data_IF_766142351331
#
_entry.id   IF_766142351331
#
_cell.length_a   1.000
_cell.length_b   1.000
_cell.length_c   1.000
_cell.angle_alpha   90.00
_cell.angle_beta   90.00
_cell.angle_gamma   90.00
#
_symmetry.space_group_name_H-M   'P 1'
#
loop_
_entity.id
_entity.type
_entity.pdbx_description
1 polymer ?
#
# COMPACT_ATOMS: atom_id res chain seq x y z
N UNK A 1 41.39 1.23 23.33
CA UNK A 1 40.95 1.40 24.45
C UNK A 1 38.99 1.18 23.95
N UNK A 2 38.95 -0.09 23.49
CA UNK A 2 37.95 -0.44 22.96
C UNK A 2 36.78 0.28 24.06
N UNK A 3 35.67 1.07 23.97
CA UNK A 3 34.69 1.10 24.83
C UNK A 3 33.62 0.04 24.19
N UNK A 4 33.26 -1.34 24.54
CA UNK A 4 32.23 -1.62 24.23
C UNK A 4 30.58 -1.18 24.73
N UNK A 5 30.14 -0.81 23.81
CA UNK A 5 28.38 -0.36 24.03
C UNK A 5 27.51 -1.67 24.79
N UNK A 6 27.60 -2.04 26.07
CA UNK A 6 26.65 -2.88 26.33
C UNK A 6 25.60 -2.70 26.51
N UNK A 7 24.76 -3.35 25.44
CA UNK A 7 22.85 -2.04 25.75
C UNK A 7 22.54 -3.54 26.74
N UNK A 8 22.24 -2.83 27.73
CA UNK A 8 21.49 -3.56 29.35
C UNK A 8 20.08 -4.28 28.50
N UNK A 9 20.08 -5.13 28.01
CA UNK A 9 18.72 -6.04 27.85
C UNK A 9 18.48 -6.44 29.16
N UNK A 10 17.06 -5.07 30.13
CA UNK A 10 16.57 -5.49 31.21
C UNK A 10 15.95 -6.48 31.21
N UNK A 11 16.40 -7.59 31.47
CA UNK A 11 15.27 -9.16 31.68
C UNK A 11 14.31 -8.65 32.41
N UNK A 12 13.25 -8.98 31.69
CA UNK A 12 11.76 -8.82 32.76
C UNK A 12 12.21 -9.31 33.94
N UNK A 13 11.01 -9.19 35.10
CA UNK A 13 11.02 -9.74 36.09
C UNK A 13 10.03 -10.93 35.75
N UNK A 14 10.30 -12.25 36.40
CA UNK A 14 9.58 -13.57 36.18
C UNK A 14 8.27 -13.24 36.22
N UNK A 15 7.91 -12.11 37.07
CA UNK A 15 6.43 -12.12 37.07
C UNK A 15 5.46 -11.16 36.18
N UNK A 16 6.47 -10.03 35.24
CA UNK A 16 6.00 -9.64 34.38
C UNK A 16 6.00 -10.56 32.94
N UNK A 17 7.09 -10.95 32.95
CA UNK A 17 7.13 -12.44 31.95
C UNK A 17 6.08 -12.96 31.88
N UNK A 18 5.86 -13.05 32.50
CA UNK A 18 4.59 -14.34 32.87
C UNK A 18 3.12 -13.60 32.59
N UNK A 19 3.02 -12.37 32.78
CA UNK A 19 2.06 -11.83 32.46
C UNK A 19 2.31 -11.65 31.02
N UNK A 20 3.18 -10.80 30.54
CA UNK A 20 3.07 -10.63 28.95
C UNK A 20 2.90 -12.00 27.66
N UNK A 21 3.32 -13.14 28.36
CA UNK A 21 3.08 -14.31 27.84
C UNK A 21 1.59 -14.27 28.08
N UNK A 22 1.15 -14.33 29.21
CA UNK A 22 -0.59 -14.84 29.01
C UNK A 22 -1.37 -13.70 27.99
N UNK A 23 -1.07 -12.50 28.16
CA UNK A 23 -1.71 -10.84 26.96
C UNK A 23 -1.43 -11.76 25.89
N UNK A 24 0.30 -12.16 25.59
CA UNK A 24 0.58 -12.36 24.12
C UNK A 24 -0.68 -13.77 23.39
N UNK A 25 -0.81 -14.81 24.11
CA UNK A 25 -1.25 -15.93 24.46
C UNK A 25 -3.03 -15.37 24.04
N UNK A 26 -3.27 -14.34 24.22
CA UNK A 26 -5.17 -13.87 24.49
C UNK A 26 -4.77 -13.27 22.90
N UNK A 27 -3.66 -12.27 22.70
CA UNK A 27 -3.33 -12.09 21.27
C UNK A 27 -3.53 -13.07 20.18
N UNK A 28 -3.16 -13.80 20.56
CA UNK A 28 -2.82 -15.29 19.67
C UNK A 28 -4.22 -15.94 19.26
N UNK A 29 -4.98 -16.16 20.13
CA UNK A 29 -6.07 -17.06 20.34
C UNK A 29 -6.82 -16.00 19.50
N UNK A 30 -7.20 -14.36 19.74
CA UNK A 30 -8.38 -13.66 19.17
C UNK A 30 -7.62 -13.23 17.52
N UNK A 31 -6.29 -13.42 17.42
CA UNK A 31 -6.01 -12.99 15.88
C UNK A 31 -6.11 -13.90 15.14
N UNK A 32 -5.95 -15.67 15.57
CA UNK A 32 -6.64 -16.24 14.99
C UNK A 32 -7.92 -17.00 14.13
N UNK A 33 -8.48 -16.14 15.54
CA UNK A 33 -10.02 -16.58 15.00
C UNK A 33 -10.47 -15.98 13.80
N UNK A 34 -9.30 -14.71 13.34
CA UNK A 34 -10.42 -13.97 12.23
C UNK A 34 -9.80 -14.67 10.67
N UNK A 35 -9.36 -15.88 10.92
CA UNK A 35 -8.54 -16.43 9.59
C UNK A 35 -8.93 -17.72 9.35
N UNK A 36 -10.14 -17.78 8.33
CA UNK A 36 -10.46 -19.13 7.91
C UNK A 36 -10.46 -19.64 6.64
N UNK A 37 -9.78 -20.49 6.35
CA UNK A 37 -9.27 -20.93 4.90
C UNK A 37 -9.63 -22.42 4.16
N UNK A 38 -9.80 -22.73 3.10
CA UNK A 38 -9.90 -23.71 2.84
C UNK A 38 -9.31 -24.14 1.45
N UNK A 39 -8.33 -25.58 1.27
CA UNK A 39 -7.50 -25.85 0.02
C UNK A 39 -8.38 -26.42 -0.82
N UNK A 40 -8.05 -25.87 -2.31
CA UNK A 40 -8.61 -26.84 -3.39
C UNK A 40 -7.55 -26.54 -4.72
N UNK A 41 -7.82 -27.79 -4.87
CA UNK A 41 -6.74 -27.74 -6.43
C UNK A 41 -7.44 -27.86 -7.79
N UNK A 42 -6.75 -27.19 -8.59
CA UNK A 42 -7.60 -26.93 -9.56
C UNK A 42 -6.55 -27.10 -10.94
N UNK A 43 -7.39 -28.00 -11.92
CA UNK A 43 -6.80 -27.84 -13.01
C UNK A 43 -6.48 -26.65 -13.94
N UNK A 44 -5.29 -26.54 -14.59
CA UNK A 44 -4.86 -25.30 -15.59
C UNK A 44 -5.58 -25.23 -16.12
N UNK A 45 -6.62 -25.91 -17.11
CA UNK A 45 -7.92 -25.81 -17.96
C UNK A 45 -8.69 -25.08 -17.16
N UNK A 46 -8.87 -25.87 -15.57
CA UNK A 46 -9.94 -24.92 -15.61
C UNK A 46 -9.95 -23.32 -14.81
N UNK A 47 -8.53 -23.24 -14.46
CA UNK A 47 -7.62 -22.04 -13.85
C UNK A 47 -8.10 -21.32 -15.05
N UNK A 48 -7.92 -21.31 -16.22
CA UNK A 48 -7.90 -20.84 -17.57
C UNK A 48 -9.45 -20.35 -17.63
N UNK A 49 -10.34 -21.57 -17.81
CA UNK A 49 -11.52 -20.97 -18.14
C UNK A 49 -12.39 -20.08 -16.99
N UNK A 50 -11.99 -20.43 -15.95
CA UNK A 50 -12.61 -19.60 -14.79
C UNK A 50 -11.81 -17.95 -15.10
N UNK A 51 -11.19 -17.55 -15.54
CA UNK A 51 -10.59 -16.32 -16.11
C UNK A 51 -11.39 -15.79 -17.09
N UNK A 52 -11.56 -16.84 -17.76
CA UNK A 52 -12.40 -16.62 -19.06
C UNK A 52 -13.78 -16.03 -18.93
N UNK A 53 -14.20 -16.50 -17.92
CA UNK A 53 -15.79 -16.28 -17.27
C UNK A 53 -15.62 -15.35 -16.46
N UNK A 54 -14.90 -15.06 -16.01
CA UNK A 54 -14.61 -13.71 -15.26
C UNK A 54 -15.11 -13.78 -13.75
N UNK A 55 -14.77 -15.23 -13.28
CA UNK A 55 -15.15 -16.03 -11.93
C UNK A 55 -14.01 -16.11 -11.23
N UNK A 56 -13.12 -15.77 -11.30
CA UNK A 56 -11.65 -14.76 -10.85
C UNK A 56 -11.36 -13.87 -11.23
N UNK A 57 -11.96 -12.53 -10.18
CA UNK A 57 -11.98 -10.92 -10.37
C UNK A 57 -10.54 -11.06 -9.59
N UNK A 58 -10.10 -9.99 -10.71
CA UNK A 58 -8.58 -9.20 -10.54
C UNK A 58 -8.69 -7.82 -9.70
N UNK A 59 -8.74 -7.24 -8.91
CA UNK A 59 -8.26 -6.44 -8.06
C UNK A 59 -7.80 -5.23 -9.30
N UNK A 60 -8.77 -3.89 -8.96
CA UNK A 60 -8.39 -2.72 -9.29
C UNK A 60 -6.75 -2.55 -9.76
N UNK A 61 -5.80 -2.58 -8.58
CA UNK A 61 -4.81 -2.44 -8.09
C UNK A 61 -3.64 -3.53 -8.44
N UNK A 62 -4.34 -4.85 -8.95
CA UNK A 62 -3.28 -5.85 -9.68
C UNK A 62 -3.87 -5.82 -11.31
N UNK A 63 -4.40 -5.19 -12.13
CA UNK A 63 -5.01 -5.50 -13.00
C UNK A 63 -3.76 -4.95 -14.17
N UNK A 64 -2.85 -3.95 -13.73
CA UNK A 64 -1.42 -4.56 -14.97
C UNK A 64 -1.03 -5.42 -15.29
N UNK A 65 -0.93 -5.98 -16.81
CA UNK A 65 -0.11 -7.16 -16.43
C UNK A 65 1.35 -6.69 -16.40
N UNK A 66 2.25 -6.84 -15.49
CA UNK A 66 3.57 -6.77 -15.12
C UNK A 66 4.54 -7.38 -15.56
N UNK A 67 4.25 -9.11 -15.72
CA UNK A 67 5.07 -9.81 -16.26
C UNK A 67 5.99 -9.42 -18.00
N UNK A 68 6.59 -9.55 -17.94
CA UNK A 68 8.06 -9.49 -19.55
C UNK A 68 7.38 -10.85 -20.43
N UNK A 69 7.10 -11.09 -21.32
CA UNK A 69 7.22 -11.94 -22.23
C UNK A 69 8.58 -13.07 -21.48
N UNK A 70 9.66 -13.11 -21.01
CA UNK A 70 10.56 -13.41 -21.04
C UNK A 70 10.11 -14.20 -19.61
N UNK A 71 9.42 -13.41 -18.26
CA UNK A 71 9.29 -13.89 -17.57
C UNK A 71 7.99 -14.88 -17.56
N UNK A 72 6.89 -14.58 -18.51
CA UNK A 72 5.57 -15.61 -18.77
C UNK A 72 6.14 -16.56 -19.53
N UNK A 73 7.20 -16.98 -20.07
CA UNK A 73 7.87 -17.93 -20.81
C UNK A 73 8.72 -18.75 -19.71
N UNK A 74 9.58 -18.58 -19.11
CA UNK A 74 9.86 -19.21 -17.97
C UNK A 74 8.61 -19.86 -16.87
N UNK A 75 7.54 -19.06 -16.35
CA UNK A 75 6.74 -19.81 -15.46
C UNK A 75 6.45 -20.98 -16.35
N UNK A 76 5.85 -20.73 -17.77
CA UNK A 76 5.79 -22.06 -18.90
C UNK A 76 6.63 -22.75 -18.56
N UNK A 77 7.49 -22.92 -18.88
CA UNK A 77 8.79 -23.50 -18.94
C UNK A 77 8.49 -24.20 -17.48
N UNK A 78 8.47 -24.01 -16.55
CA UNK A 78 8.31 -24.40 -15.03
C UNK A 78 7.41 -25.71 -15.04
N UNK A 79 6.30 -25.02 -15.87
CA UNK A 79 4.70 -25.77 -16.07
C UNK A 79 4.70 -27.06 -16.76
N UNK A 80 5.87 -26.62 -17.70
CA UNK A 80 5.98 -27.85 -18.53
C UNK A 80 6.96 -28.98 -18.38
N UNK A 81 8.17 -28.38 -17.47
CA UNK A 81 8.81 -29.54 -17.11
C UNK A 81 8.59 -30.11 -15.42
N UNK A 82 7.15 -29.67 -15.13
CA UNK A 82 6.09 -30.23 -13.65
C UNK A 82 6.97 -29.91 -12.57
N UNK A 83 7.79 -29.15 -12.27
CA UNK A 83 7.64 -28.22 -11.68
C UNK A 83 7.18 -27.58 -10.61
N UNK A 84 7.28 -27.82 -9.08
CA UNK A 84 5.84 -27.08 -8.27
C UNK A 84 5.32 -25.80 -8.47
N UNK A 85 4.49 -25.55 -8.34
CA UNK A 85 3.98 -23.44 -9.18
C UNK A 85 3.95 -23.70 -7.23
N UNK A 86 4.18 -22.79 -6.56
CA UNK A 86 3.43 -21.49 -5.50
C UNK A 86 2.21 -21.32 -5.89
N UNK A 87 1.30 -21.58 -4.45
CA UNK A 87 0.08 -21.50 -4.34
C UNK A 87 -0.37 -20.57 -4.55
N UNK A 88 -2.06 -20.19 -5.36
CA UNK A 88 -2.94 -19.29 -5.90
C UNK A 88 -3.49 -18.82 -4.79
N UNK A 89 -3.85 -17.27 -4.42
CA UNK A 89 -4.64 -16.79 -3.22
C UNK A 89 -5.61 -16.27 -3.65
N UNK A 90 -6.93 -16.97 -3.21
CA UNK A 90 -8.12 -16.23 -3.42
C UNK A 90 -8.56 -15.65 -2.23
N UNK A 91 -9.46 -14.87 -2.12
CA UNK A 91 -11.06 -14.50 -1.37
C UNK A 91 -11.98 -14.48 -1.80
N UNK A 92 -12.92 -15.25 -1.11
CA UNK A 92 -14.08 -15.58 -1.43
C UNK A 92 -15.33 -14.64 -0.91
N UNK A 93 -15.82 -14.13 -2.28
CA UNK A 93 -16.87 -12.88 -1.94
C UNK A 93 -18.02 -13.39 -1.96
N UNK A 94 -19.00 -12.24 -1.09
CA UNK A 94 -20.51 -12.56 -0.80
C UNK A 94 -21.37 -13.20 -2.16
N UNK A 95 -20.77 -13.02 -3.13
CA UNK A 95 -21.38 -13.21 -4.60
C UNK A 95 -20.85 -14.66 -4.92
N UNK A 96 -20.08 -15.02 -4.31
CA UNK A 96 -19.68 -16.44 -4.79
C UNK A 96 -18.39 -16.19 -5.43
N UNK A 97 -18.03 -14.88 -6.55
CA UNK A 97 -16.64 -15.04 -6.53
C UNK A 97 -15.38 -15.19 -5.90
N UNK A 98 -14.65 -15.60 -6.77
CA UNK A 98 -12.84 -15.59 -5.99
C UNK A 98 -12.46 -14.29 -6.18
N UNK A 99 -11.93 -13.35 -5.50
CA UNK A 99 -10.69 -12.09 -5.81
C UNK A 99 -9.39 -12.67 -5.74
N UNK A 100 -8.72 -12.43 -6.74
CA UNK A 100 -7.14 -12.95 -6.68
C UNK A 100 -6.23 -12.02 -5.67
N UNK A 101 -5.86 -12.66 -4.64
CA UNK A 101 -4.91 -12.13 -3.46
C UNK A 101 -3.84 -12.14 -4.14
N UNK A 102 -2.75 -13.32 -4.59
CA UNK A 102 -1.93 -13.25 -4.90
C UNK A 102 -1.79 -14.38 -6.20
N UNK A 103 -1.15 -14.14 -7.24
CA UNK A 103 -1.49 -15.57 -8.71
C UNK A 103 -1.81 -14.77 -9.48
N UNK A 104 -2.13 -13.15 -9.50
CA UNK A 104 -3.22 -13.01 -10.81
C UNK A 104 -2.07 -12.66 -11.92
N UNK A 105 -0.18 -12.91 -11.93
CA UNK A 105 0.62 -12.89 -12.98
C UNK A 105 0.42 -14.35 -13.62
N UNK A 106 0.52 -15.25 -12.49
CA UNK A 106 0.88 -16.65 -12.97
C UNK A 106 -0.69 -16.82 -14.13
N UNK A 107 -1.92 -16.71 -13.39
CA UNK A 107 -3.03 -16.83 -13.75
C UNK A 107 -3.60 -16.53 -15.35
N UNK A 108 -2.89 -14.96 -15.28
CA UNK A 108 -3.15 -14.45 -16.94
C UNK A 108 -2.35 -15.01 -17.97
N UNK A 109 -1.33 -15.56 -17.33
CA UNK A 109 0.05 -16.24 -17.95
C UNK A 109 -0.82 -17.63 -18.74
N UNK A 110 -1.19 -18.54 -17.31
CA UNK A 110 -1.54 -19.41 -18.19
C UNK A 110 -3.02 -19.34 -18.86
N UNK A 111 -4.06 -18.44 -19.09
CA UNK A 111 -5.17 -18.11 -19.60
C UNK A 111 -4.14 -17.78 -21.09
N UNK A 112 -3.53 -16.86 -21.11
CA UNK A 112 -2.62 -16.60 -22.43
C UNK A 112 -2.39 -17.61 -23.08
N UNK A 113 -1.56 -18.25 -22.33
CA UNK A 113 -0.63 -19.91 -23.13
C UNK A 113 -1.62 -20.95 -23.53
N UNK A 114 -2.73 -21.61 -23.06
CA UNK A 114 -3.72 -22.37 -23.29
C UNK A 114 -4.68 -21.59 -24.54
N UNK A 115 -4.70 -20.29 -24.24
CA UNK A 115 -5.34 -19.64 -25.56
C UNK A 115 -4.62 -19.61 -26.95
N UNK A 116 -3.26 -19.81 -26.45
CA UNK A 116 -1.98 -19.68 -28.29
C UNK A 116 -1.86 -18.29 -28.13
N UNK A 117 -2.33 -17.00 -27.18
CA UNK A 117 -1.85 -15.61 -27.10
C UNK A 117 -0.39 -15.37 -27.21
N UNK A 118 0.01 -16.29 -25.99
CA UNK A 118 1.24 -16.41 -25.68
C UNK A 118 2.67 -16.93 -26.47
N UNK A 119 3.35 -16.12 -27.20
CA UNK A 119 4.68 -17.13 -27.72
C UNK A 119 5.74 -17.18 -26.77
N UNK A 120 5.71 -18.55 -27.02
CA UNK A 120 7.05 -18.23 -25.91
C UNK A 120 8.37 -17.45 -26.32
N UNK A 121 9.46 -16.97 -25.70
CA UNK A 121 10.30 -16.21 -25.58
C UNK A 121 11.80 -17.49 -25.78
N UNK A 122 12.62 -16.32 -25.24
CA UNK A 122 13.92 -17.67 -24.64
C UNK A 122 14.09 -18.57 -23.24
N UNK A 123 13.93 -19.42 -23.40
CA UNK A 123 13.89 -20.70 -22.02
C UNK A 123 15.52 -21.06 -22.22
N UNK A 124 15.55 -21.51 -20.69
CA UNK A 124 16.22 -22.17 -20.28
C UNK A 124 17.30 -22.97 -20.39
N UNK A 125 15.94 -24.44 -20.14
CA UNK A 125 16.13 -26.12 -20.61
C UNK A 125 15.60 -26.06 -21.80
N UNK A 126 14.32 -25.61 -22.39
CA UNK A 126 13.63 -25.75 -22.90
C UNK A 126 13.54 -25.27 -24.45
N UNK A 127 15.04 -24.92 -25.19
CA UNK A 127 15.16 -23.88 -25.90
C UNK A 127 14.72 -24.32 -27.42
N UNK A 128 13.91 -25.54 -27.48
CA UNK A 128 13.29 -25.76 -28.81
C UNK A 128 11.72 -25.39 -28.86
N UNK A 129 11.08 -25.09 -27.71
CA UNK A 129 10.30 -24.11 -27.76
C UNK A 129 10.13 -23.07 -28.08
N UNK A 130 11.52 -21.99 -28.03
CA UNK A 130 11.28 -20.82 -28.78
C UNK A 130 10.24 -20.34 -29.87
N UNK A 131 9.54 -19.57 -29.73
CA UNK A 131 8.77 -19.16 -30.64
C UNK A 131 7.34 -20.07 -30.80
N UNK A 132 7.08 -21.27 -30.21
CA UNK A 132 5.89 -21.96 -30.49
C UNK A 132 4.89 -21.50 -29.11
N UNK A 133 3.44 -22.19 -29.90
CA UNK A 133 2.35 -21.53 -28.43
C UNK A 133 1.88 -22.75 -28.68
N UNK A 134 0.88 -22.58 -27.31
CA UNK A 134 0.11 -24.11 -26.63
C UNK A 134 -0.37 -25.07 -28.05
N UNK A 135 -0.98 -24.47 -29.40
CA UNK A 135 -1.23 -25.07 -29.80
C UNK A 135 -0.52 -25.74 -31.03
N UNK A 136 0.72 -25.69 -30.98
CA UNK A 136 2.13 -26.29 -31.75
C UNK A 136 2.36 -27.37 -30.65
N UNK A 137 2.16 -27.53 -29.56
CA UNK A 137 2.29 -28.90 -28.85
C UNK A 137 1.70 -29.86 -29.47
N UNK A 138 2.52 -31.25 -29.26
CA UNK A 138 1.32 -32.54 -29.40
C UNK A 138 0.39 -32.81 -28.64
N UNK A 139 -0.60 -33.32 -28.57
CA UNK A 139 -1.80 -33.43 -28.44
C UNK A 139 -1.48 -33.96 -27.22
N UNK A 140 -1.13 -34.78 -26.62
CA UNK A 140 -0.34 -35.55 -25.47
C UNK A 140 -0.04 -34.51 -24.35
N UNK A 141 0.89 -33.76 -25.29
CA UNK A 141 1.45 -32.97 -24.03
C UNK A 141 0.50 -31.71 -23.84
N UNK A 142 -0.08 -31.10 -24.65
CA UNK A 142 -1.40 -30.16 -24.23
C UNK A 142 -2.35 -31.11 -23.08
N UNK A 143 -2.73 -32.14 -23.55
CA UNK A 143 -3.93 -32.62 -22.15
C UNK A 143 -2.59 -32.97 -20.82
N UNK A 144 -1.52 -33.32 -20.84
CA UNK A 144 -0.67 -33.56 -19.26
C UNK A 144 -0.93 -31.98 -18.99
N UNK A 145 -0.39 -30.83 -19.77
CA UNK A 145 -0.81 -29.61 -19.39
C UNK A 145 -1.76 -29.20 -19.05
N UNK A 146 -2.89 -29.37 -19.68
CA UNK A 146 -4.24 -28.69 -19.21
C UNK A 146 -4.83 -29.62 -17.60
N UNK A 147 -4.10 -30.75 -17.46
CA UNK A 147 -4.99 -31.52 -16.12
C UNK A 147 -3.65 -31.32 -15.30
N UNK A 148 -2.55 -30.83 -15.45
CA UNK A 148 -1.76 -30.30 -14.01
C UNK A 148 -2.38 -29.09 -13.32
N UNK A 149 -2.38 -29.98 -11.91
CA UNK A 149 -3.29 -29.37 -10.96
C UNK A 149 -2.09 -28.27 -10.37
N UNK A 150 -2.41 -26.89 -10.20
CA UNK A 150 -2.38 -25.88 -8.96
C UNK A 150 -2.66 -25.50 -7.96
N UNK A 151 -2.58 -25.72 -6.79
CA UNK A 151 -3.42 -25.70 -5.49
C UNK A 151 -3.65 -24.44 -5.27
N UNK A 152 -4.84 -23.72 -4.62
CA UNK A 152 -5.37 -22.60 -4.41
C UNK A 152 -6.03 -22.98 -2.77
N UNK A 153 -5.21 -21.41 -2.34
CA UNK A 153 -6.13 -20.93 -0.89
C UNK A 153 -6.85 -20.19 -0.65
N UNK A 154 -8.17 -20.57 0.03
CA UNK A 154 -9.48 -19.83 -0.28
C UNK A 154 -9.88 -19.18 0.97
N UNK A 155 -9.36 -17.78 1.00
CA UNK A 155 -9.83 -17.43 2.41
C UNK A 155 -11.57 -17.55 2.50
N UNK A 156 -12.23 -17.35 3.72
CA UNK A 156 -13.35 -17.71 3.79
C UNK A 156 -14.24 -15.87 3.74
N UNK A 157 -15.30 -15.89 3.25
CA UNK A 157 -15.82 -14.36 3.40
C UNK A 157 -16.21 -14.02 4.94
N UNK A 158 -15.90 -14.88 5.59
CA UNK A 158 -16.33 -14.28 6.95
C UNK A 158 -14.90 -14.13 7.89
N UNK A 159 -13.67 -14.41 6.92
CA UNK A 159 -12.93 -12.89 7.62
C UNK A 159 -13.00 -11.21 7.63
N UNK A 160 -12.57 -11.43 8.21
CA UNK A 160 -12.57 -9.20 8.49
C UNK A 160 -11.86 -8.77 7.49
N UNK A 161 -12.15 -7.58 6.73
CA UNK A 161 -11.59 -6.80 6.01
C UNK A 161 -9.58 -6.60 6.70
N UNK A 162 -9.76 -6.15 7.89
CA UNK A 162 -8.03 -6.65 8.45
C UNK A 162 -7.61 -7.47 8.31
N UNK A 163 -7.93 -8.81 8.38
CA UNK A 163 -6.94 -9.87 8.12
C UNK A 163 -7.23 -10.04 7.02
N UNK A 164 -7.62 -9.80 5.75
CA UNK A 164 -7.60 -9.89 4.64
C UNK A 164 -6.39 -8.98 4.39
N UNK A 165 -6.43 -7.40 4.71
CA UNK A 165 -5.16 -7.07 4.40
C UNK A 165 -4.22 -7.45 4.92
N UNK A 166 -3.94 -7.79 6.51
CA UNK A 166 -2.64 -8.04 6.83
C UNK A 166 -2.24 -9.48 6.43
N UNK A 167 -3.00 -10.36 5.60
CA UNK A 167 -2.63 -11.55 5.03
C UNK A 167 -2.01 -11.65 3.67
N UNK A 168 -2.62 -10.23 2.76
CA UNK A 168 -2.24 -9.74 1.60
C UNK A 168 -1.06 -8.97 1.82
N UNK A 169 -0.55 -8.29 3.07
CA UNK A 169 0.60 -7.66 3.36
C UNK A 169 1.93 -8.70 2.86
N UNK A 170 1.57 -9.72 3.96
CA UNK A 170 2.21 -10.92 4.15
C UNK A 170 2.45 -12.23 3.20
N UNK A 171 1.98 -12.47 2.49
CA UNK A 171 1.80 -13.20 1.44
C UNK A 171 2.43 -13.12 0.49
N UNK A 172 1.98 -11.22 -0.13
CA UNK A 172 2.89 -10.82 -1.48
C UNK A 172 4.44 -10.35 -0.63
N UNK A 173 5.32 -10.97 0.52
CA UNK A 173 6.86 -10.71 0.18
C UNK A 173 7.38 -11.11 -0.45
N UNK A 174 7.14 -11.80 -1.74
CA UNK A 174 8.26 -12.92 -2.56
C UNK A 174 8.13 -12.27 -3.83
N UNK A 175 6.98 -11.49 -4.16
CA UNK A 175 6.82 -10.89 -5.64
C UNK A 175 7.06 -8.69 -5.46
N UNK A 176 6.95 -8.61 -6.90
CA UNK A 176 6.68 -7.20 -6.89
C UNK A 176 5.77 -6.99 -5.92
N UNK A 177 6.42 -6.47 -4.45
CA UNK A 177 5.22 -6.19 -3.09
C UNK A 177 4.06 -4.96 -3.99
N UNK A 178 2.87 -4.96 -3.78
CA UNK A 178 1.89 -4.01 -3.68
C UNK A 178 1.92 -3.21 -2.67
N UNK A 179 2.30 -2.17 -2.92
CA UNK A 179 2.78 -1.01 -1.91
C UNK A 179 1.25 -1.07 -1.38
N UNK A 180 1.41 -0.53 0.17
CA UNK A 180 0.13 0.40 1.06
C UNK A 180 -0.69 0.75 0.63
N UNK A 181 -0.33 1.97 -0.82
CA UNK A 181 -1.75 2.57 -1.35
C UNK A 181 -2.41 1.89 -2.39
N UNK A 182 -1.78 0.37 -2.83
CA UNK A 182 -2.18 -0.08 -4.09
C UNK A 182 -3.03 -1.24 -3.36
N UNK A 183 -2.75 -1.28 -2.15
CA UNK A 183 -3.39 -2.30 -1.27
C UNK A 183 -4.57 -1.38 -0.72
N UNK A 184 -4.60 -0.69 -0.24
CA UNK A 184 -5.84 0.54 -0.16
C UNK A 184 -6.88 0.51 -1.73
N UNK A 185 -6.41 0.89 -2.49
CA UNK A 185 -6.85 1.56 -3.95
C UNK A 185 -7.68 -0.24 -4.45
N UNK A 186 -7.27 -1.33 -3.79
CA UNK A 186 -8.11 -2.31 -4.45
C UNK A 186 -9.35 -2.68 -3.50
N UNK A 187 -8.62 -2.25 -1.46
CA UNK A 187 -9.55 -3.12 -0.72
C UNK A 187 -10.96 -2.00 -0.72
N UNK A 188 -10.51 -0.79 -0.92
CA UNK A 188 -11.34 0.52 -0.47
C UNK A 188 -12.08 1.35 -1.99
N UNK A 189 -12.23 0.53 -2.50
CA UNK A 189 -13.19 1.32 -3.79
C UNK A 189 -14.57 2.34 -3.27
N UNK A 190 -14.17 3.87 -3.62
CA UNK A 190 -15.11 4.21 -2.98
C UNK A 190 -15.11 6.20 -3.54
N UNK A 191 -15.81 7.45 -2.99
CA UNK A 191 -15.90 8.84 -3.68
C UNK A 191 -14.63 9.37 -2.96
N UNK A 192 -14.19 8.58 -1.31
CA UNK A 192 -12.99 9.49 -0.50
C UNK A 192 -11.57 9.30 -1.30
N UNK A 193 -11.97 7.86 -1.92
CA UNK A 193 -10.46 7.46 -2.85
C UNK A 193 -10.58 7.81 -3.97
N UNK A 194 -11.60 8.29 -4.66
CA UNK A 194 -11.34 8.92 -5.73
C UNK A 194 -10.93 10.05 -5.78
N UNK A 195 -11.40 11.19 -4.75
CA UNK A 195 -10.66 12.04 -4.31
C UNK A 195 -8.99 12.20 -4.29
N UNK A 196 -9.02 11.19 -3.46
CA UNK A 196 -7.03 10.95 -3.00
C UNK A 196 -6.49 10.82 -4.55
N UNK A 197 -7.19 9.98 -5.50
CA UNK A 197 -6.45 9.57 -7.15
C UNK A 197 -6.73 11.34 -7.49
N UNK A 198 -7.41 11.50 -7.59
CA UNK A 198 -7.70 13.00 -8.38
C UNK A 198 -6.30 13.72 -7.83
N UNK A 199 -6.67 14.15 -6.33
CA UNK A 199 -5.67 15.31 -6.09
C UNK A 199 -4.17 14.72 -6.10
N UNK A 200 -3.77 13.09 -5.98
CA UNK A 200 -2.87 12.90 -6.25
C UNK A 200 -1.60 13.52 -7.73
N UNK A 201 -2.84 13.48 -8.60
CA UNK A 201 -2.50 14.40 -9.89
C UNK A 201 -2.18 15.55 -9.72
N UNK A 202 -2.80 16.07 -9.28
CA UNK A 202 -2.91 17.99 -8.85
C UNK A 202 -1.28 18.22 -9.06
N UNK A 203 -1.33 19.25 -10.27
CA UNK A 203 -0.18 19.76 -10.99
C UNK A 203 0.64 21.18 -10.41
N UNK A 204 -0.09 21.42 -8.99
CA UNK A 204 0.69 22.62 -8.06
C UNK A 204 1.71 21.12 -7.08
N UNK A 205 0.30 20.42 -6.39
CA UNK A 205 0.70 19.46 -5.44
C UNK A 205 2.02 18.57 -5.65
N UNK A 206 2.00 17.80 -6.98
CA UNK A 206 2.91 17.25 -7.81
C UNK A 206 4.39 17.85 -8.08
N UNK A 207 4.22 19.34 -8.18
CA UNK A 207 5.27 20.40 -8.09
C UNK A 207 5.47 20.60 -7.32
N UNK A 208 5.40 20.85 -5.75
CA UNK A 208 5.44 21.00 -4.52
C UNK A 208 6.36 19.74 -3.73
N UNK A 209 5.60 18.66 -4.37
CA UNK A 209 6.03 17.27 -3.81
C UNK A 209 7.07 16.38 -4.20
N UNK A 210 7.78 16.54 -5.47
CA UNK A 210 8.63 15.47 -6.34
C UNK A 210 9.16 14.18 -5.78
N UNK A 211 8.93 13.15 -6.62
CA UNK A 211 8.95 11.97 -5.88
C UNK A 211 9.89 11.37 -7.28
N UNK A 212 10.38 10.19 -7.00
CA UNK A 212 11.15 9.66 -8.05
C UNK A 212 10.19 8.81 -8.62
N UNK A 213 10.28 8.88 -10.35
CA UNK A 213 9.27 7.73 -11.09
C UNK A 213 8.77 6.52 -10.75
N UNK A 214 10.44 5.94 -9.54
CA UNK A 214 9.45 4.52 -9.14
C UNK A 214 8.85 4.76 -8.49
N UNK A 215 8.61 5.80 -7.39
CA UNK A 215 8.07 5.95 -6.52
C UNK A 215 6.35 6.73 -6.76
N UNK A 216 6.51 7.50 -7.70
CA UNK A 216 4.95 7.55 -8.67
C UNK A 216 4.25 6.23 -8.84
N UNK A 217 4.83 5.53 -9.65
CA UNK A 217 4.42 3.94 -10.36
C UNK A 217 3.78 2.80 -8.95
N UNK A 218 4.46 3.47 -7.55
CA UNK A 218 4.30 2.92 -6.43
C UNK A 218 3.49 3.87 -5.63
N UNK A 219 2.69 4.74 -6.18
CA UNK A 219 1.40 5.65 -5.98
C UNK A 219 1.53 6.46 -4.33
N UNK A 220 3.00 7.24 -4.43
CA UNK A 220 3.23 7.76 -3.25
C UNK A 220 2.92 9.48 -2.98
N UNK A 221 2.34 9.48 -3.82
CA UNK A 221 1.48 11.19 -3.90
C UNK A 221 -0.22 10.54 -3.58
N UNK A 222 -0.43 9.38 -3.81
CA UNK A 222 -1.65 8.96 -3.52
C UNK A 222 -1.79 8.67 -1.82
N UNK A 223 -0.74 8.12 -1.34
CA UNK A 223 -0.21 7.78 0.37
C UNK A 223 -0.06 9.28 1.00
N UNK A 224 0.77 9.98 0.25
CA UNK A 224 1.12 11.39 0.92
C UNK A 224 -0.60 12.26 1.13
N UNK A 225 -1.36 11.79 -0.04
CA UNK A 225 -2.49 12.80 0.03
C UNK A 225 -3.67 12.35 1.63
N UNK A 226 -3.38 11.09 0.74
CA UNK A 226 -4.20 9.90 2.38
C UNK A 226 -3.87 10.27 3.71
N UNK A 227 -2.39 10.66 4.52
CA UNK A 227 -1.76 10.90 5.18
C UNK A 227 -1.88 12.36 5.52
N UNK A 228 -1.95 13.40 4.44
CA UNK A 228 -2.49 14.47 5.06
C UNK A 228 -4.36 14.60 5.46
N UNK A 229 -5.08 14.20 5.54
CA UNK A 229 -6.63 13.98 5.63
C UNK A 229 -6.24 13.44 6.92
N UNK A 230 -5.71 11.88 6.95
CA UNK A 230 -5.98 11.18 7.86
C UNK A 230 -5.19 11.70 8.99
N UNK A 231 -4.00 12.83 9.32
CA UNK A 231 -3.06 13.73 10.07
C UNK A 231 -4.37 14.39 10.49
N UNK A 232 -4.46 15.24 9.83
CA UNK A 232 -5.22 16.59 9.97
C UNK A 232 -6.63 16.50 10.67
N UNK A 233 -7.28 15.06 10.32
CA UNK A 233 -8.65 14.81 11.24
C UNK A 233 -8.22 14.23 12.21
N UNK A 234 -7.10 13.62 12.55
CA UNK A 234 -6.97 12.52 13.54
C UNK A 234 -6.06 13.70 14.88
N UNK A 235 -5.51 14.43 14.59
CA UNK A 235 -4.85 15.66 14.94
C UNK A 235 -5.82 16.13 16.19
N UNK A 236 -7.17 16.62 15.78
CA UNK A 236 -8.44 17.44 16.48
C UNK A 236 -8.89 16.22 17.60
N UNK A 237 -8.45 15.04 16.95
CA UNK A 237 -9.16 13.56 18.21
C UNK A 237 -7.49 13.21 18.90
N UNK A 238 -6.68 14.06 18.83
CA UNK A 238 -5.64 13.13 19.87
C UNK A 238 -5.06 11.57 19.21
N UNK A 239 -5.70 11.27 17.75
CA UNK A 239 -5.23 10.17 16.85
C UNK A 239 -5.72 9.24 17.54
N UNK A 240 -7.36 9.23 17.92
CA UNK A 240 -7.60 8.25 18.32
C UNK A 240 -7.67 7.24 17.48
N UNK A 241 -7.36 5.46 17.93
CA UNK A 241 -7.21 4.73 17.14
C UNK A 241 -5.98 4.31 16.53
N UNK A 242 -5.00 5.47 16.82
CA UNK A 242 -3.31 5.17 16.10
C UNK A 242 -2.65 4.28 17.11
N UNK A 243 -2.75 3.51 16.69
CA UNK A 243 -1.27 2.28 17.29
C UNK A 243 -0.08 2.07 16.75
N UNK A 244 0.74 3.18 16.76
CA UNK A 244 1.92 3.47 15.77
C UNK A 244 1.81 2.45 14.39
N UNK A 245 0.73 2.45 14.32
CA UNK A 245 0.90 1.57 12.72
C UNK A 245 0.05 2.09 11.44
N UNK A 246 0.75 2.97 11.15
CA UNK A 246 0.16 4.17 10.01
C UNK A 246 -0.57 3.43 9.08
N UNK A 247 -0.42 2.37 8.48
CA UNK A 247 -0.83 1.72 7.58
C UNK A 247 -2.08 1.20 8.04
N UNK A 248 -2.19 0.56 9.00
CA UNK A 248 -3.77 0.18 9.62
C UNK A 248 -4.60 1.36 9.96
N UNK A 249 -3.91 2.76 10.67
CA UNK A 249 -4.90 3.84 11.06
C UNK A 249 -5.20 4.66 9.53
N UNK A 250 -4.50 4.73 8.69
CA UNK A 250 -4.84 5.08 7.08
C UNK A 250 -5.65 4.36 6.47
N UNK A 251 -5.89 2.98 6.71
CA UNK A 251 -6.62 1.82 6.19
C UNK A 251 -8.42 2.45 6.53
N UNK A 252 -7.96 2.02 8.21
CA UNK A 252 -9.50 2.03 8.98
C UNK A 252 -10.14 3.81 8.27
N UNK A 253 -9.04 4.70 8.36
CA UNK A 253 -9.43 5.91 8.12
C UNK A 253 -9.91 6.16 6.23
N UNK A 254 -9.62 6.00 5.22
CA UNK A 254 -10.26 5.63 3.92
C UNK A 254 -11.89 4.67 4.07
N UNK A 255 -11.70 3.90 4.90
CA UNK A 255 -12.77 3.24 4.96
C UNK A 255 -14.01 4.13 5.61
N UNK A 256 -13.63 4.29 6.88
CA UNK A 256 -14.78 5.76 7.20
C UNK A 256 -14.77 6.60 6.06
N UNK A 257 -14.15 7.04 5.80
CA UNK A 257 -14.58 8.44 4.95
C UNK A 257 -15.24 7.66 3.71
N UNK A 258 -14.64 7.10 2.77
CA UNK A 258 -15.79 6.37 2.43
C UNK A 258 -16.99 6.37 2.28
N UNK A 259 -17.25 5.91 3.28
CA UNK A 259 -18.97 5.97 4.11
C UNK A 259 -19.36 7.38 4.21
N UNK A 260 -18.68 8.12 5.18
CA UNK A 260 -19.03 9.51 5.25
C UNK A 260 -19.15 10.78 4.08
N UNK A 261 -17.91 9.78 2.89
CA UNK A 261 -18.80 10.61 1.59
C UNK A 261 -20.08 10.35 0.81
N UNK A 262 -20.18 8.85 0.82
CA UNK A 262 -21.35 8.62 0.50
C UNK A 262 -22.70 9.31 0.80
N UNK A 263 -22.68 9.04 2.47
CA UNK A 263 -23.86 10.03 3.18
C UNK A 263 -23.94 11.47 3.09
N UNK A 264 -23.00 11.95 3.22
CA UNK A 264 -22.88 13.43 3.79
C UNK A 264 -22.34 14.48 3.28
N UNK A 265 -21.86 14.04 1.43
CA UNK A 265 -21.18 14.83 -0.01
C UNK A 265 -20.24 16.09 1.00
N UNK A 266 -19.32 15.22 1.31
CA UNK A 266 -17.92 16.65 2.34
C UNK A 266 -17.09 16.32 0.42
N UNK A 267 -17.27 15.80 -0.36
CA UNK A 267 -16.15 15.75 -1.21
C UNK A 267 -15.58 17.03 -1.53
N UNK A 268 -16.42 18.50 -1.48
CA UNK A 268 -15.92 19.57 -2.25
C UNK A 268 -15.40 20.35 -0.70
N UNK A 269 -15.59 20.23 0.22
CA UNK A 269 -14.82 20.81 1.68
C UNK A 269 -13.36 20.16 1.87
N UNK A 270 -13.18 18.68 1.48
CA UNK A 270 -11.89 18.15 1.29
C UNK A 270 -10.91 19.04 0.59
N UNK A 271 -11.81 18.62 -0.49
CA UNK A 271 -10.78 19.24 -2.21
C UNK A 271 -10.78 20.90 -1.72
N UNK A 272 -11.45 21.27 -1.07
CA UNK A 272 -10.80 22.97 -1.17
C UNK A 272 -9.69 23.04 0.21
N UNK A 273 -10.10 22.57 1.55
CA UNK A 273 -8.82 22.15 2.20
C UNK A 273 -7.55 21.43 1.82
N UNK A 274 -7.58 20.61 1.33
CA UNK A 274 -6.49 20.43 0.24
C UNK A 274 -5.40 21.12 -0.30
N UNK A 275 -6.29 22.02 -1.65
CA UNK A 275 -5.95 23.02 -2.68
C UNK A 275 -5.42 23.83 -1.90
N UNK A 276 -6.33 24.74 -1.16
CA UNK A 276 -5.67 26.33 0.31
C UNK A 276 -4.55 25.82 1.00
N UNK A 277 -4.65 24.16 1.56
CA UNK A 277 -2.79 24.47 1.98
C UNK A 277 -2.11 24.17 1.00
N UNK A 278 -2.24 23.68 -0.47
CA UNK A 278 -0.64 23.38 -1.17
C UNK A 278 -0.95 24.89 -1.67
N UNK A 279 -1.89 26.22 -2.17
CA UNK A 279 -1.22 26.89 -2.69
C UNK A 279 -0.79 27.90 -1.43
N UNK A 280 -0.75 27.81 -0.26
CA UNK A 280 -0.48 28.12 1.44
C UNK A 280 1.18 28.08 1.25
N UNK A 281 1.30 26.71 1.14
CA UNK A 281 2.58 25.74 1.15
C UNK A 281 3.61 26.58 -0.16
N UNK A 282 2.77 26.72 -1.25
CA UNK A 282 3.42 27.20 -2.22
C UNK A 282 4.21 28.47 -2.24
N UNK A 283 3.46 29.77 -1.26
CA UNK A 283 3.50 30.86 -0.74
C UNK A 283 5.01 31.09 0.51
N UNK A 284 4.49 29.98 1.80
CA UNK A 284 5.21 29.99 2.56
C UNK A 284 6.92 29.50 2.47
N UNK A 285 6.65 28.29 1.90
CA UNK A 285 7.94 27.44 1.69
C UNK A 285 8.59 27.79 0.00
N UNK A 286 10.02 27.87 0.18
CA UNK A 286 10.68 28.17 -1.00
C UNK A 286 10.81 26.98 -1.99
N UNK A 287 10.74 26.18 -1.18
CA UNK A 287 11.17 24.62 -1.92
C UNK A 287 10.04 23.79 -1.90
N UNK A 288 9.08 23.80 -1.42
CA UNK A 288 7.64 23.45 -1.37
C UNK A 288 7.78 22.12 -0.23
N UNK A 289 7.82 20.98 -0.38
CA UNK A 289 8.00 20.02 0.94
C UNK A 289 9.50 19.14 0.70
N UNK A 290 10.52 19.95 -0.27
CA UNK A 290 11.70 19.62 -0.90
C UNK A 290 12.53 20.31 0.50
N UNK A 291 13.71 19.37 0.79
CA UNK A 291 14.91 19.94 1.73
C UNK A 291 15.54 21.40 1.36
N UNK A 292 15.51 20.91 -0.30
CA UNK A 292 16.60 22.23 -0.65
C UNK A 292 16.52 22.43 -2.19
N UNK A 293 16.76 23.06 -3.11
CA UNK A 293 16.80 23.65 -4.40
C UNK A 293 16.89 21.87 -5.23
N UNK A 294 16.41 22.03 -6.06
CA UNK A 294 16.83 20.12 -6.92
C UNK A 294 16.85 19.40 -6.10
N UNK A 295 16.00 19.02 -5.10
CA UNK A 295 16.21 17.97 -4.58
C UNK A 295 14.58 17.08 -5.26
N UNK A 296 15.05 16.14 -5.08
CA UNK A 296 14.20 15.24 -6.63
C UNK A 296 12.74 14.32 -5.86
N UNK A 297 13.43 14.35 -4.67
CA UNK A 297 12.36 13.45 -3.58
C UNK A 297 11.73 14.38 -2.33
N UNK A 298 10.48 14.28 -2.06
CA UNK A 298 9.89 14.45 -0.91
C UNK A 298 9.77 13.38 0.31
N UNK A 299 9.92 13.16 1.67
CA UNK A 299 9.70 12.35 2.84
C UNK A 299 8.68 12.34 3.35
N UNK A 300 8.42 11.44 3.87
CA UNK A 300 6.54 11.46 3.87
C UNK A 300 6.59 12.50 5.64
N UNK A 301 7.92 12.40 6.31
CA UNK A 301 7.96 12.95 7.50
C UNK A 301 7.84 14.25 7.42
N UNK A 302 8.49 15.33 6.16
CA UNK A 302 8.58 16.57 6.11
C UNK A 302 7.47 17.19 5.31
N UNK A 303 6.73 16.33 4.46
CA UNK A 303 5.45 16.05 3.94
C UNK A 303 4.53 16.41 4.70
N UNK A 304 4.38 15.29 5.87
CA UNK A 304 3.86 15.43 7.12
C UNK A 304 3.81 16.83 7.81
N UNK A 305 4.67 17.12 8.34
CA UNK A 305 4.88 18.21 9.00
C UNK A 305 4.60 19.62 8.30
N UNK A 306 4.81 20.04 7.22
CA UNK A 306 4.71 21.06 6.24
C UNK A 306 3.22 21.15 6.05
N UNK A 307 2.57 20.19 5.63
CA UNK A 307 1.21 19.98 4.98
C UNK A 307 0.34 19.80 5.79
N UNK A 308 0.40 19.04 6.70
CA UNK A 308 -0.78 18.80 7.81
C UNK A 308 -0.62 20.48 9.46
N UNK A 309 0.74 20.80 9.21
CA UNK A 309 1.25 22.04 10.32
C UNK A 309 0.86 22.77 9.48
N UNK A 310 1.04 23.27 8.62
CA UNK A 310 -0.10 24.70 7.60
C UNK A 310 -1.61 24.47 7.79
N UNK A 311 -2.12 23.15 7.28
CA UNK A 311 -3.29 23.77 7.46
C UNK A 311 -3.81 23.83 8.80
N UNK A 312 -3.73 23.41 10.00
CA UNK A 312 -3.44 23.90 11.40
C UNK A 312 -3.47 25.27 11.59
N UNK A 313 -2.52 25.63 11.20
CA UNK A 313 -2.06 27.07 11.17
C UNK A 313 -3.02 27.95 10.48
N UNK A 314 -3.65 27.82 9.35
CA UNK A 314 -4.20 28.79 8.26
C UNK A 314 -5.47 28.30 8.98
N UNK A 315 -6.00 27.52 9.54
CA UNK A 315 -7.27 27.13 9.99
C UNK A 315 -7.05 27.69 11.49
N UNK A 316 -6.13 27.92 12.26
CA UNK A 316 -5.95 28.80 13.39
C UNK A 316 -6.37 30.56 13.63
N UNK A 317 -4.99 30.88 12.20
CA UNK A 317 -4.96 32.09 11.64
C UNK A 317 -5.17 32.34 10.55
N UNK A 318 -6.35 32.47 10.26
CA UNK A 318 -6.67 32.49 8.20
C UNK A 318 -5.46 33.84 7.68
N UNK A 319 -5.22 34.63 8.47
CA UNK A 319 -5.10 35.93 7.79
C UNK A 319 -3.40 35.16 7.48
N UNK A 320 -2.74 34.62 7.90
CA UNK A 320 -1.70 34.14 7.45
C UNK A 320 -1.10 33.63 5.72
N UNK A 321 -2.98 33.29 5.26
CA UNK A 321 -2.83 33.15 3.86
C UNK A 321 -2.36 33.81 3.11
N UNK A 322 -2.67 35.14 3.65
CA UNK A 322 -2.50 36.16 2.70
C UNK A 322 -1.22 36.64 2.73
N UNK A 323 -0.30 36.47 3.81
CA UNK A 323 0.59 36.82 4.27
C UNK A 323 1.41 35.98 5.54
N UNK A 324 2.15 34.90 4.45
CA UNK A 324 2.76 34.03 5.21
C UNK A 324 3.72 34.67 5.87
N UNK A 325 4.25 33.73 7.33
CA UNK A 325 5.54 34.22 7.90
C UNK A 325 7.03 33.58 7.00
N UNK A 326 7.71 34.47 7.61
CA UNK A 326 9.19 33.88 7.33
C UNK A 326 9.57 32.57 7.87
N UNK A 327 9.49 31.40 7.24
CA UNK A 327 10.53 30.06 7.80
C UNK A 327 11.64 30.16 7.18
N UNK A 328 12.77 30.80 6.89
CA UNK A 328 14.15 30.85 6.53
C UNK A 328 14.76 30.01 8.33
N UNK A 329 14.48 30.97 8.99
CA UNK A 329 15.76 30.86 10.22
C UNK A 329 15.24 29.19 11.01
N UNK A 330 14.02 28.51 10.60
CA UNK A 330 14.03 27.76 10.86
C UNK A 330 13.81 25.98 10.25
N UNK A 331 13.24 26.40 9.33
CA UNK A 331 12.84 25.06 8.27
C UNK A 331 13.99 23.84 7.97
N UNK A 332 15.23 24.72 7.99
CA UNK A 332 16.10 23.66 7.80
C UNK A 332 17.10 23.36 9.15
N UNK A 333 16.53 24.41 10.17
CA UNK A 333 17.30 24.10 11.81
C UNK A 333 16.94 22.83 12.10
N UNK A 334 18.32 23.16 13.28
CA UNK A 334 18.49 21.17 13.94
C UNK A 334 16.79 20.93 14.29
N UNK A 335 16.80 21.65 14.97
CA UNK A 335 14.78 21.16 15.74
C UNK A 335 14.11 20.97 15.04
N UNK A 336 13.62 21.15 13.50
CA UNK A 336 13.38 20.54 13.07
C UNK A 336 13.79 19.30 11.93
N UNK A 337 14.53 19.31 11.80
CA UNK A 337 15.66 17.91 11.25
C UNK A 337 15.41 16.45 12.34
N UNK A 338 15.33 16.76 13.56
CA UNK A 338 15.18 16.15 14.62
C UNK A 338 13.73 15.52 14.70
N UNK A 339 12.56 16.40 14.43
CA UNK A 339 11.18 15.93 14.23
C UNK A 339 11.32 15.76 12.88
N UNK A 340 11.54 15.51 11.71
CA UNK A 340 11.39 15.25 10.16
C UNK A 340 12.65 13.38 10.31
N UNK A 341 13.41 13.52 11.22
CA UNK A 341 13.64 12.20 11.38
C UNK A 341 12.98 11.09 11.11
N UNK A 342 13.56 10.06 9.97
CA UNK A 342 12.73 8.61 9.69
C UNK A 342 12.85 7.76 10.81
N UNK A 343 13.83 7.86 12.11
CA UNK A 343 13.91 6.76 13.01
C UNK A 343 12.81 6.89 14.10
N UNK A 344 11.69 5.82 14.47
CA UNK A 344 10.75 5.88 15.70
C UNK A 344 9.94 6.86 15.45
N UNK A 345 9.94 7.26 13.99
CA UNK A 345 8.84 8.31 13.55
C UNK A 345 7.33 8.22 13.43
N UNK A 346 7.00 7.09 13.55
CA UNK A 346 5.43 6.39 13.68
C UNK A 346 5.15 6.26 15.11
N UNK A 347 5.49 6.80 16.09
CA UNK A 347 5.19 6.90 17.47
C UNK A 347 4.45 7.49 17.05
N UNK A 348 3.16 7.74 18.05
CA UNK A 348 1.90 8.78 18.17
C UNK A 348 2.68 10.10 18.46
N UNK A 349 3.64 10.06 20.01
CA UNK A 349 3.93 11.47 20.53
C UNK A 349 4.68 12.17 19.24
N UNK A 350 5.26 11.38 18.59
CA UNK A 350 6.60 12.27 17.52
C UNK A 350 5.93 12.56 16.25
N UNK A 351 4.75 11.93 15.66
CA UNK A 351 3.83 12.28 14.89
C UNK A 351 3.19 13.91 15.27
N UNK A 352 2.54 13.79 16.91
CA UNK A 352 1.88 15.22 17.05
C UNK A 352 3.10 16.05 16.91
N UNK A 353 4.12 15.77 17.50
CA UNK A 353 5.16 16.96 18.37
C UNK A 353 5.39 17.63 16.49
N UNK A 354 5.87 16.57 15.82
CA UNK A 354 6.31 16.89 14.14
C UNK A 354 5.29 18.21 13.78
N UNK A 355 3.57 17.95 13.66
CA UNK A 355 2.38 18.43 13.41
C UNK A 355 2.15 19.61 14.07
N UNK A 356 2.41 20.27 15.60
CA UNK A 356 2.45 20.59 16.11
C UNK A 356 3.87 21.98 15.99
N UNK A 357 4.75 21.07 15.99
CA UNK A 357 6.10 22.33 15.83
C UNK A 357 5.93 23.17 14.35
N UNK A 358 5.52 22.97 13.66
CA UNK A 358 5.12 23.64 12.33
C UNK A 358 3.96 24.51 12.38
N UNK A 359 2.89 24.02 12.73
CA UNK A 359 1.77 24.98 13.61
C UNK A 359 2.15 26.42 14.00
N UNK A 360 2.97 25.79 15.32
CA UNK A 360 3.46 26.66 16.17
C UNK A 360 4.42 27.90 15.75
N UNK A 361 5.63 27.37 14.75
CA UNK A 361 6.32 27.96 14.07
C UNK A 361 5.82 29.19 13.24
N UNK A 362 4.74 28.77 12.63
CA UNK A 362 3.75 30.07 11.26
C UNK A 362 2.74 30.44 12.33
N UNK A 363 2.66 30.20 13.83
CA UNK A 363 2.01 30.77 14.87
C UNK A 363 2.62 32.07 15.54
N UNK A 364 4.28 32.05 15.21
CA UNK A 364 4.90 32.90 15.90
C UNK A 364 4.95 32.33 17.28
N UNK A 365 5.24 31.08 17.34
CA UNK A 365 4.94 30.33 19.12
C UNK A 365 5.82 29.46 19.23
#
# INVERSE_FOLDING_TARGET
MEETDEGLDEALDGTELAEQVARAEEQIVEQSKRIEYYLTDYSVELLALKMDKKEFEIPAYQREDTWEDERKSRFVESLLMGLPIPFLFFWERRDGKLEIVDGSQRLRTIQQFVKSELKLGELTELTELKGLVFKNLPESRQLKIKNRSIRGIILNEHADEQARFDIFERINTGSKIANKAEVRRGALSGPFLDLVIELAKDELFVRLAPVPAKSVSLRKHEEMVTRFFAYSDGYANDFAGYKDRPAAFLFSYAKQMNDVFETKGKISEYEDRFRQTMKFVEKAFPYGFRKQAGATETRYTRFEALSVGSYLAITTEPKIKSNPPDVSSWINGEAFKEYSKSGGSNAKKRLAERLAYVRDRLLGR
#
